data_IF_903354433251
#
_entry.id   IF_903354433251
#
_cell.length_a   1.000
_cell.length_b   1.000
_cell.length_c   1.000
_cell.angle_alpha   90.00
_cell.angle_beta   90.00
_cell.angle_gamma   90.00
#
_symmetry.space_group_name_H-M   'P 1'
#
loop_
_entity.id
_entity.type
_entity.pdbx_description
1 polymer ?
#
# COMPACT_ATOMS: atom_id res chain seq x y z
N UNK A 1 -15.92 16.43 24.40
CA UNK A 1 -15.26 16.15 22.78
C UNK A 1 -16.14 17.43 22.12
N UNK A 2 -15.32 18.46 21.28
CA UNK A 2 -15.33 19.26 20.67
C UNK A 2 -16.48 19.34 19.48
N UNK A 3 -17.16 19.81 19.54
CA UNK A 3 -18.12 20.39 17.91
C UNK A 3 -17.87 20.55 16.91
N UNK A 4 -16.65 20.69 16.62
CA UNK A 4 -15.80 20.74 15.56
C UNK A 4 -15.31 19.30 15.45
N UNK A 5 -14.69 18.31 16.21
CA UNK A 5 -14.31 16.92 16.27
C UNK A 5 -15.30 15.85 15.64
N UNK A 6 -16.85 16.53 16.47
CA UNK A 6 -17.29 15.80 15.81
C UNK A 6 -18.44 16.00 14.55
N UNK A 7 -18.02 17.00 14.38
CA UNK A 7 -18.16 17.24 12.19
C UNK A 7 -17.65 15.99 11.57
N UNK A 8 -15.79 15.97 12.57
CA UNK A 8 -15.34 15.30 11.51
C UNK A 8 -15.39 13.80 11.49
N UNK A 9 -15.96 13.59 13.11
CA UNK A 9 -15.86 12.23 12.73
C UNK A 9 -17.62 11.71 12.04
N UNK A 10 -18.78 12.65 12.24
CA UNK A 10 -19.44 12.42 11.14
C UNK A 10 -18.88 12.23 10.38
N UNK A 11 -18.45 13.30 9.13
CA UNK A 11 -18.06 13.23 8.04
C UNK A 11 -17.01 11.94 7.40
N UNK A 12 -16.11 11.17 8.42
CA UNK A 12 -15.19 10.47 8.23
C UNK A 12 -16.66 9.19 8.44
N UNK A 13 -17.03 8.61 9.77
CA UNK A 13 -18.24 7.74 9.60
C UNK A 13 -18.88 7.73 7.68
N UNK A 14 -19.92 8.96 7.39
CA UNK A 14 -20.50 8.70 7.05
C UNK A 14 -20.40 8.96 5.65
N UNK A 15 -18.94 9.25 4.99
CA UNK A 15 -18.74 9.47 3.57
C UNK A 15 -19.56 8.77 2.78
N UNK A 16 -19.67 9.16 1.84
CA UNK A 16 -19.82 8.13 0.59
C UNK A 16 -18.96 8.24 -0.25
N UNK A 17 -18.32 6.78 -0.79
CA UNK A 17 -17.16 7.16 -1.78
C UNK A 17 -17.15 6.18 -2.60
N UNK A 18 -16.97 7.02 -4.13
CA UNK A 18 -17.01 6.16 -5.17
C UNK A 18 -15.42 5.59 -5.30
N UNK A 19 -14.63 6.58 -4.86
CA UNK A 19 -12.68 6.12 -4.71
C UNK A 19 -12.77 6.51 -3.88
N UNK A 20 -11.23 6.74 -3.37
CA UNK A 20 -10.29 6.81 -2.36
C UNK A 20 -10.54 8.68 -2.49
N UNK A 21 -10.24 9.39 -2.77
CA UNK A 21 -10.00 10.65 -3.00
C UNK A 21 -10.63 11.33 -1.56
N UNK A 22 -11.65 11.32 -0.81
CA UNK A 22 -12.23 11.87 0.33
C UNK A 22 -10.95 11.60 1.36
N UNK A 23 -10.81 10.11 1.73
CA UNK A 23 -10.07 9.22 2.72
C UNK A 23 -8.47 9.96 2.40
N UNK A 24 -7.86 10.14 1.73
CA UNK A 24 -6.82 10.65 1.04
C UNK A 24 -6.67 12.37 1.26
N UNK A 25 -8.01 12.61 1.33
CA UNK A 25 -7.78 14.69 0.96
C UNK A 25 -7.55 14.68 2.89
N UNK A 26 -8.92 13.95 3.11
CA UNK A 26 -9.04 13.78 5.09
C UNK A 26 -7.84 13.52 5.76
N UNK A 27 -6.74 12.51 5.16
CA UNK A 27 -5.49 11.81 5.52
C UNK A 27 -4.95 13.15 5.05
N UNK A 28 -4.68 13.89 4.36
CA UNK A 28 -3.74 15.08 4.10
C UNK A 28 -3.91 16.13 4.80
N UNK A 29 -5.40 16.82 4.99
CA UNK A 29 -5.57 17.43 5.75
C UNK A 29 -4.93 17.21 7.56
N UNK A 30 -5.42 16.42 7.62
CA UNK A 30 -4.90 16.01 9.03
C UNK A 30 -3.78 16.30 9.35
N UNK A 31 -3.00 15.78 8.71
CA UNK A 31 -1.18 15.50 8.45
C UNK A 31 -0.60 17.12 8.22
N UNK A 32 -1.06 17.53 7.49
CA UNK A 32 -0.90 18.94 7.36
C UNK A 32 -0.95 20.03 8.73
N UNK A 33 -2.18 19.91 9.34
CA UNK A 33 -2.61 20.15 10.28
C UNK A 33 -1.73 19.77 11.72
N UNK A 34 -1.09 18.74 11.32
CA UNK A 34 -0.11 18.05 12.61
C UNK A 34 0.74 18.70 12.50
N UNK A 35 1.41 18.52 10.88
CA UNK A 35 3.09 19.22 10.69
C UNK A 35 3.24 20.36 10.89
N UNK A 36 2.46 21.46 10.82
CA UNK A 36 2.20 22.62 10.96
C UNK A 36 2.64 23.34 12.17
N UNK A 37 4.13 24.25 12.17
CA UNK A 37 4.59 24.90 12.90
C UNK A 37 3.57 26.43 13.03
N UNK A 38 2.95 26.64 12.51
CA UNK A 38 2.50 27.84 11.84
C UNK A 38 1.31 28.03 12.51
N UNK A 39 0.96 28.91 13.64
CA UNK A 39 -0.41 29.02 14.52
C UNK A 39 -1.12 30.50 13.98
N UNK A 40 -1.12 31.01 13.34
CA UNK A 40 -1.12 32.72 13.18
C UNK A 40 -2.97 32.09 13.31
N UNK A 41 -3.46 33.16 12.86
CA UNK A 41 -5.09 33.57 13.11
C UNK A 41 -5.74 32.73 12.25
N UNK A 42 -5.02 32.66 10.87
CA UNK A 42 -5.72 31.74 10.08
C UNK A 42 -4.73 31.16 9.41
N UNK A 43 -4.51 29.70 9.11
CA UNK A 43 -3.71 28.69 8.52
C UNK A 43 -4.27 28.01 7.59
N UNK A 44 -3.70 28.27 6.62
CA UNK A 44 -3.88 28.39 5.24
C UNK A 44 -2.79 26.87 4.22
N UNK A 45 -3.45 26.26 3.74
CA UNK A 45 -3.35 25.15 2.98
C UNK A 45 -3.35 25.09 1.34
N UNK A 46 -2.56 25.40 0.10
CA UNK A 46 -3.04 24.99 -1.08
C UNK A 46 -3.03 23.56 -1.22
N UNK A 47 -3.52 23.71 -2.71
CA UNK A 47 -4.18 21.94 -3.17
C UNK A 47 -2.84 21.48 -3.32
N UNK A 48 -1.86 22.43 -3.91
CA UNK A 48 -0.38 21.79 -3.75
C UNK A 48 0.54 21.07 -2.87
N UNK A 49 0.03 21.57 -1.86
CA UNK A 49 0.51 20.33 -0.45
C UNK A 49 -0.16 19.57 -0.29
N UNK A 50 -2.02 19.68 -0.38
CA UNK A 50 -2.57 18.89 0.04
C UNK A 50 -2.19 17.24 -1.38
N UNK A 51 -1.71 17.92 -2.74
CA UNK A 51 -1.67 17.45 -3.78
C UNK A 51 -0.59 15.90 -3.11
N UNK A 52 0.04 17.39 -2.98
CA UNK A 52 2.12 16.71 -2.58
C UNK A 52 1.72 14.88 -1.44
N UNK A 53 0.56 15.24 -0.62
CA UNK A 53 0.63 14.32 0.66
C UNK A 53 -0.23 13.18 0.01
N UNK A 54 -1.21 13.69 -0.75
CA UNK A 54 -1.81 12.36 -1.44
C UNK A 54 -1.16 11.59 -2.18
N UNK A 55 -0.39 12.06 -3.09
CA UNK A 55 0.59 11.29 -4.20
C UNK A 55 1.73 10.81 -3.28
N UNK A 56 1.89 11.26 -2.33
CA UNK A 56 3.01 10.43 -1.44
C UNK A 56 2.13 9.14 -0.59
N UNK A 57 0.63 8.94 -0.34
CA UNK A 57 0.08 7.65 0.13
C UNK A 57 -0.17 6.60 -0.97
N UNK A 58 -0.48 7.89 -2.44
CA UNK A 58 -1.04 6.71 -3.60
C UNK A 58 0.39 5.90 -3.95
N UNK A 59 1.53 6.57 -4.09
CA UNK A 59 2.58 6.17 -4.26
C UNK A 59 2.81 4.51 -3.18
N UNK A 60 2.79 4.75 -2.43
CA UNK A 60 3.45 3.94 -1.30
C UNK A 60 2.24 2.87 -1.34
N UNK A 61 1.32 2.98 -1.84
CA UNK A 61 -0.01 2.03 -1.62
C UNK A 61 0.20 1.33 -3.14
N UNK A 62 0.06 1.92 -3.94
CA UNK A 62 0.38 1.66 -5.31
C UNK A 62 1.86 0.98 -5.99
N UNK A 63 3.03 1.65 -5.42
CA UNK A 63 4.10 1.48 -5.97
C UNK A 63 4.78 -0.07 -4.83
N UNK A 64 4.19 0.11 -3.41
CA UNK A 64 4.37 -1.40 -2.70
C UNK A 64 3.57 -2.34 -3.16
N UNK A 65 2.38 -2.28 -3.61
CA UNK A 65 0.91 -3.49 -2.91
C UNK A 65 0.59 -3.48 -4.47
N UNK A 66 0.91 -2.49 -4.77
CA UNK A 66 -0.53 -2.52 -6.19
C UNK A 66 -1.57 -2.49 -5.97
N UNK A 67 -2.23 -2.29 -5.01
CA UNK A 67 -3.81 -1.83 -4.57
C UNK A 67 -4.22 -0.51 -5.54
N UNK A 68 -5.29 -1.17 -6.17
CA UNK A 68 -6.71 -0.34 -6.84
C UNK A 68 -6.63 0.79 -6.04
N UNK A 69 -7.55 2.02 -6.53
CA UNK A 69 -7.54 3.14 -5.40
C UNK A 69 -9.02 3.38 -5.94
N UNK A 70 -9.78 2.75 -7.00
CA UNK A 70 -11.29 2.53 -7.65
C UNK A 70 -11.87 1.47 -7.92
N UNK A 71 -13.25 1.22 -7.93
CA UNK A 71 -13.53 -0.23 -8.00
C UNK A 71 -13.13 -0.50 -9.80
N UNK A 72 -13.62 0.63 -10.37
CA UNK A 72 -13.39 0.86 -11.84
C UNK A 72 -12.07 0.87 -12.73
N UNK A 73 -11.88 0.03 -13.25
CA UNK A 73 -10.56 -0.68 -13.81
C UNK A 73 -10.43 -0.03 -14.94
N UNK A 74 -11.34 0.27 -15.95
CA UNK A 74 -11.42 1.30 -17.07
C UNK A 74 -11.30 2.63 -16.73
N UNK A 75 -11.30 3.33 -15.79
CA UNK A 75 -11.30 4.55 -15.51
C UNK A 75 -10.91 4.85 -13.94
N UNK A 76 -9.26 4.63 -14.26
CA UNK A 76 -8.40 5.35 -12.58
C UNK A 76 -8.59 6.15 -12.86
N UNK A 77 -8.36 6.89 -11.54
CA UNK A 77 -8.56 8.08 -11.18
C UNK A 77 -7.33 8.72 -11.29
N UNK A 78 -7.00 10.21 -11.85
CA UNK A 78 -6.35 11.41 -12.13
C UNK A 78 -5.65 10.96 -11.47
N UNK A 79 -5.46 11.12 -10.10
CA UNK A 79 -4.38 11.28 -9.15
C UNK A 79 -3.41 9.95 -9.41
N UNK A 80 -4.20 9.05 -9.52
CA UNK A 80 -3.86 7.71 -9.25
C UNK A 80 -2.85 7.36 -11.31
N UNK A 81 -3.32 8.14 -11.67
CA UNK A 81 -2.64 8.09 -13.04
C UNK A 81 -1.20 8.74 -13.03
N UNK A 82 -1.70 10.34 -12.21
CA UNK A 82 -0.13 11.14 -12.10
C UNK A 82 0.65 10.12 -11.21
N UNK A 83 0.49 9.43 -10.30
CA UNK A 83 1.32 9.18 -8.89
C UNK A 83 2.03 7.24 -10.32
N UNK A 84 1.50 6.94 -11.69
CA UNK A 84 1.67 5.79 -11.97
C UNK A 84 2.88 6.49 -13.22
N UNK A 85 2.77 7.78 -13.55
CA UNK A 85 3.78 8.72 -14.85
C UNK A 85 4.69 8.73 -13.63
N UNK A 86 4.60 8.98 -12.22
CA UNK A 86 6.39 9.55 -11.33
C UNK A 86 6.50 8.30 -11.16
N UNK A 87 5.93 6.74 -10.65
CA UNK A 87 6.55 5.65 -10.36
C UNK A 87 7.69 5.52 -12.23
N UNK A 88 6.88 5.52 -13.37
CA UNK A 88 7.57 5.44 -14.47
C UNK A 88 8.71 6.23 -14.71
N UNK A 89 8.67 7.42 -14.46
CA UNK A 89 9.58 8.32 -14.48
C UNK A 89 10.94 7.58 -13.19
N UNK A 90 10.63 7.82 -11.89
CA UNK A 90 11.71 7.16 -11.64
C UNK A 90 12.15 6.33 -11.86
N UNK A 91 11.17 4.97 -11.87
CA UNK A 91 12.03 3.58 -12.48
C UNK A 91 12.78 4.22 -13.32
N UNK A 92 12.43 4.30 -14.52
CA UNK A 92 13.30 4.92 -15.73
C UNK A 92 14.95 5.68 -15.67
N UNK A 93 14.88 6.69 -14.08
CA UNK A 93 16.05 7.65 -13.94
C UNK A 93 17.10 6.73 -13.21
N UNK A 94 16.15 5.36 -12.17
CA UNK A 94 17.37 4.43 -11.26
C UNK A 94 17.33 3.18 -11.97
N UNK A 95 16.62 3.02 -13.02
CA UNK A 95 16.70 1.42 -13.85
C UNK A 95 16.65 0.57 -12.60
N UNK A 96 15.66 1.03 -11.83
CA UNK A 96 15.25 -0.16 -10.95
C UNK A 96 13.15 -0.32 -10.92
N UNK A 97 13.00 -1.81 -10.54
CA UNK A 97 11.58 -1.57 -10.40
C UNK A 97 11.52 -2.05 -8.51
N UNK A 98 12.47 -1.78 -8.27
CA UNK A 98 12.02 -1.99 -6.47
C UNK A 98 11.71 -0.69 -5.83
N UNK A 99 10.42 -0.95 -4.96
CA UNK A 99 9.57 0.01 -4.28
C UNK A 99 10.38 0.48 -3.43
N UNK A 100 10.56 2.00 -3.56
CA UNK A 100 10.90 2.93 -2.68
C UNK A 100 9.88 4.14 -1.48
N UNK A 101 10.09 4.41 -0.83
CA UNK A 101 8.91 5.45 -0.19
C UNK A 101 9.03 6.67 -0.94
N UNK A 102 8.03 7.62 -1.12
CA UNK A 102 7.84 8.74 -1.83
C UNK A 102 8.73 9.91 -1.42
N UNK A 103 9.14 9.78 -0.03
CA UNK A 103 9.99 10.69 0.47
C UNK A 103 11.34 10.36 0.11
N UNK A 104 11.98 9.30 -0.12
CA UNK A 104 13.24 9.23 -0.64
C UNK A 104 13.26 9.67 -2.56
N UNK A 105 11.88 8.57 -3.23
CA UNK A 105 12.06 9.15 -4.61
C UNK A 105 11.89 10.59 -5.38
N UNK A 106 10.85 11.68 -4.00
CA UNK A 106 10.94 13.20 -3.95
C UNK A 106 12.23 13.56 -4.36
N UNK A 107 13.37 12.92 -3.34
CA UNK A 107 14.88 13.48 -3.54
C UNK A 107 15.74 14.12 -4.85
N UNK A 108 15.05 12.65 -5.65
CA UNK A 108 15.55 12.81 -7.20
C UNK A 108 14.32 13.70 -7.62
N UNK A 109 13.21 13.08 -8.25
CA UNK A 109 11.82 13.73 -8.64
C UNK A 109 11.37 15.16 -8.64
N UNK A 110 11.86 15.83 -7.66
CA UNK A 110 11.63 17.09 -7.07
C UNK A 110 12.23 17.70 -8.27
N UNK A 111 13.46 17.96 -8.87
CA UNK A 111 14.64 18.22 -10.16
C UNK A 111 14.17 18.23 -11.23
N UNK A 112 12.95 17.10 -11.59
CA UNK A 112 12.43 17.12 -12.82
C UNK A 112 11.75 17.82 -13.32
N UNK A 113 11.41 18.57 -14.92
CA UNK A 113 10.33 19.37 -15.12
C UNK A 113 9.14 19.05 -14.73
N UNK A 114 8.75 17.42 -15.21
CA UNK A 114 7.42 15.97 -15.05
C UNK A 114 7.11 16.46 -13.77
N UNK A 115 7.68 16.32 -12.50
CA UNK A 115 6.93 16.72 -11.20
C UNK A 115 6.10 17.75 -10.77
N UNK A 116 6.40 19.31 -10.97
CA UNK A 116 5.94 20.11 -11.09
C UNK A 116 4.99 20.65 -11.48
N UNK A 117 5.24 19.54 -12.44
CA UNK A 117 3.96 19.82 -13.83
C UNK A 117 2.70 18.81 -12.97
N UNK A 118 3.11 17.52 -12.72
CA UNK A 118 2.17 16.65 -12.11
C UNK A 118 1.63 16.95 -10.90
N UNK A 119 2.22 18.00 -10.23
CA UNK A 119 2.07 18.21 -9.05
C UNK A 119 0.92 19.30 -9.16
N UNK A 120 0.88 20.08 -9.78
CA UNK A 120 -0.04 21.49 -10.43
C UNK A 120 -1.45 20.81 -10.92
N UNK A 121 -0.93 19.59 -12.10
CA UNK A 121 -2.59 19.13 -12.54
C UNK A 121 -3.28 18.20 -11.50
N UNK A 122 -2.51 17.26 -10.50
CA UNK A 122 -3.03 17.05 -9.69
C UNK A 122 -3.48 17.86 -8.73
N UNK A 123 -2.95 19.44 -8.36
CA UNK A 123 -4.22 20.22 -7.58
C UNK A 123 -5.48 20.42 -8.43
N UNK A 124 -5.13 20.70 -9.38
CA UNK A 124 -6.50 20.86 -9.95
C UNK A 124 -7.25 19.97 -10.14
N UNK A 125 -6.92 19.10 -9.91
CA UNK A 125 -8.11 17.58 -9.76
C UNK A 125 -8.73 17.91 -8.72
N UNK A 126 -8.20 18.09 -7.67
CA UNK A 126 -8.25 18.36 -6.35
C UNK A 126 -9.96 19.38 -6.41
N UNK A 127 -9.80 20.68 -6.87
CA UNK A 127 -10.67 21.42 -7.10
C UNK A 127 -11.84 20.66 -7.48
N UNK A 128 -11.58 20.02 -8.35
CA UNK A 128 -12.97 19.39 -9.53
C UNK A 128 -13.53 18.62 -8.23
N UNK A 129 -12.60 17.28 -7.74
CA UNK A 129 -13.39 16.09 -7.23
C UNK A 129 -13.87 15.71 -6.40
N UNK A 130 -12.53 16.61 -5.07
CA UNK A 130 -13.10 16.33 -3.82
C UNK A 130 -12.88 17.72 -2.62
N UNK A 131 -12.42 18.45 -3.08
CA UNK A 131 -12.14 19.51 -2.23
C UNK A 131 -13.89 20.08 -1.55
N UNK A 132 -14.42 20.21 -2.64
CA UNK A 132 -16.11 20.68 -1.80
C UNK A 132 -17.20 19.51 -1.35
N UNK A 133 -16.56 18.44 -2.41
CA UNK A 133 -17.53 16.97 -1.98
C UNK A 133 -17.31 16.24 -0.65
N UNK A 134 -15.84 16.59 -0.41
CA UNK A 134 -15.39 16.13 1.44
C UNK A 134 -16.40 16.54 2.84
N UNK A 135 -17.12 17.93 2.36
CA UNK A 135 -17.62 18.72 3.17
C UNK A 135 -19.42 18.13 3.00
N UNK A 136 -19.11 16.82 2.60
CA UNK A 136 -20.94 16.72 2.45
C UNK A 136 -20.70 15.26 2.51
N UNK A 137 -21.83 14.85 3.67
CA UNK A 137 -21.70 13.58 4.16
C UNK A 137 -23.64 13.28 4.57
N UNK A 138 -24.23 12.59 4.78
CA UNK A 138 -25.45 11.95 5.27
C UNK A 138 -26.48 13.22 4.82
N UNK A 139 -26.16 13.39 3.15
CA UNK A 139 -26.98 14.95 2.75
C UNK A 139 -27.06 15.95 3.48
N UNK A 140 -25.83 16.07 4.26
CA UNK A 140 -25.66 17.64 4.80
C UNK A 140 -24.07 17.85 4.42
N UNK A 141 -24.10 19.50 4.65
CA UNK A 141 -23.03 20.29 4.65
C UNK A 141 -22.33 20.37 5.76
N UNK A 142 -20.43 20.29 6.40
CA UNK A 142 -20.36 20.67 7.51
C UNK A 142 -19.24 21.62 7.36
N UNK A 143 -19.15 22.34 8.02
CA UNK A 143 -18.59 23.48 8.22
C UNK A 143 -17.12 23.04 8.92
N UNK A 144 -16.16 22.20 7.71
CA UNK A 144 -14.75 21.95 8.34
C UNK A 144 -13.67 23.03 7.84
N UNK A 145 -14.05 23.52 6.95
CA UNK A 145 -12.60 24.55 6.52
C UNK A 145 -13.51 25.58 5.50
N UNK A 146 -12.63 26.45 5.22
CA UNK A 146 -13.30 27.92 4.30
C UNK A 146 -12.59 27.13 2.55
N UNK A 147 -12.90 27.30 1.73
CA UNK A 147 -12.64 26.85 0.87
C UNK A 147 -12.76 27.93 -0.41
N UNK A 148 -11.55 28.48 -0.90
CA UNK A 148 -11.26 29.26 -1.95
C UNK A 148 -11.15 28.04 -3.59
N UNK A 149 -11.89 27.72 -3.96
CA UNK A 149 -11.62 26.88 -5.30
C UNK A 149 -11.35 27.69 -6.30
N UNK A 150 -10.99 29.39 -6.48
CA UNK A 150 -10.26 30.01 -7.52
C UNK A 150 -8.88 30.01 -7.18
N UNK A 151 -8.56 30.67 -5.74
CA UNK A 151 -7.39 30.33 -5.05
C UNK A 151 -6.21 29.25 -5.28
N UNK A 152 -7.23 28.16 -5.00
CA UNK A 152 -6.92 27.03 -4.66
C UNK A 152 -6.53 26.94 -3.58
N UNK A 153 -7.29 27.40 -2.78
CA UNK A 153 -6.54 26.59 -1.00
C UNK A 153 -7.81 26.06 -0.34
N UNK A 154 -7.39 25.84 1.06
CA UNK A 154 -8.38 25.70 2.37
C UNK A 154 -7.55 26.59 3.50
N UNK A 155 -8.61 27.11 4.42
CA UNK A 155 -8.09 27.48 5.42
C UNK A 155 -9.04 27.57 6.66
N UNK A 156 -8.05 27.27 8.12
CA UNK A 156 -8.49 27.12 9.36
C UNK A 156 -8.28 27.69 9.97
N UNK A 157 -8.98 28.08 11.34
CA UNK A 157 -8.80 29.09 12.23
C UNK A 157 -7.63 28.49 13.16
N UNK A 158 -7.00 28.91 14.25
CA UNK A 158 -6.18 28.57 15.25
C UNK A 158 -6.81 27.33 15.41
N UNK A 159 -7.97 27.46 16.35
CA UNK A 159 -8.66 26.53 17.10
C UNK A 159 -8.81 25.30 16.62
N UNK A 160 -9.31 25.57 14.76
CA UNK A 160 -9.41 24.21 14.77
C UNK A 160 -8.24 23.42 14.55
N UNK A 161 -6.91 23.66 13.42
CA UNK A 161 -5.48 23.20 13.81
C UNK A 161 -5.46 22.80 14.98
N UNK A 162 -5.23 23.61 16.45
CA UNK A 162 -4.85 22.81 17.80
C UNK A 162 -5.96 21.79 18.04
N UNK A 163 -7.31 21.62 17.72
CA UNK A 163 -8.53 20.86 17.74
C UNK A 163 -7.64 19.71 16.77
N UNK A 164 -7.90 19.55 15.46
CA UNK A 164 -7.18 18.83 14.37
C UNK A 164 -5.62 17.98 15.14
N UNK A 165 -4.89 18.94 15.63
CA UNK A 165 -3.93 18.24 16.40
C UNK A 165 -3.81 17.61 17.43
N UNK A 166 -4.67 18.10 18.42
CA UNK A 166 -5.17 16.99 19.54
C UNK A 166 -5.92 15.62 19.50
N UNK A 167 -6.15 15.64 18.19
CA UNK A 167 -7.53 14.73 17.89
C UNK A 167 -6.62 13.79 16.72
N UNK A 168 -5.25 13.98 16.47
CA UNK A 168 -4.71 13.46 14.84
C UNK A 168 -4.46 12.13 15.01
N UNK A 169 -4.15 11.43 16.13
CA UNK A 169 -4.16 10.10 16.11
C UNK A 169 -5.46 9.26 15.52
N UNK A 170 -6.55 9.73 16.96
CA UNK A 170 -7.60 9.06 16.76
C UNK A 170 -7.91 9.38 15.30
N UNK A 171 -7.83 10.33 14.54
CA UNK A 171 -9.33 10.59 12.99
C UNK A 171 -7.86 10.03 12.82
N UNK A 172 -6.76 9.81 12.36
CA UNK A 172 -5.78 9.23 11.57
C UNK A 172 -6.20 7.35 11.20
N UNK A 173 -6.40 6.71 12.54
CA UNK A 173 -6.69 5.43 12.50
C UNK A 173 -8.42 5.60 12.25
N UNK A 174 -8.98 6.10 12.01
CA UNK A 174 -10.65 6.22 11.68
C UNK A 174 -10.31 6.26 10.29
N UNK A 175 -9.54 7.13 9.38
CA UNK A 175 -9.18 7.06 8.21
C UNK A 175 -9.04 5.96 7.52
N UNK A 176 -7.61 5.79 7.97
CA UNK A 176 -7.16 4.31 7.80
C UNK A 176 -8.02 3.24 7.93
N UNK A 177 -8.63 3.14 8.63
CA UNK A 177 -9.62 2.34 8.93
C UNK A 177 -10.74 2.00 7.72
N UNK A 178 -11.01 3.25 7.40
CA UNK A 178 -12.35 3.16 6.33
C UNK A 178 -11.48 3.00 5.30
N UNK A 179 -10.45 3.56 4.78
CA UNK A 179 -9.64 3.46 3.68
C UNK A 179 -9.60 2.05 3.28
N UNK A 180 -8.88 0.97 4.42
CA UNK A 180 -9.01 -0.27 4.56
C UNK A 180 -10.48 -0.71 3.90
N UNK A 181 -11.23 -0.60 4.61
CA UNK A 181 -12.74 -1.43 4.29
C UNK A 181 -12.95 -0.48 2.87
N UNK A 182 -12.89 0.14 2.42
CA UNK A 182 -13.04 0.59 0.53
C UNK A 182 -12.43 -0.14 -0.01
N UNK A 183 -11.43 -0.22 0.18
CA UNK A 183 -9.47 -0.82 -0.53
C UNK A 183 -10.82 -2.38 -0.61
N UNK A 184 -11.02 -3.31 0.49
CA UNK A 184 -11.39 -4.54 0.52
C UNK A 184 -12.77 -4.81 -0.21
N UNK A 185 -13.31 -3.92 -0.61
CA UNK A 185 -14.55 -3.75 -1.68
C UNK A 185 -13.77 -4.34 -3.33
N UNK A 186 -13.14 -3.94 -3.85
CA UNK A 186 -12.50 -4.16 -5.19
C UNK A 186 -10.90 -4.73 -5.26
N UNK A 187 -10.08 -4.70 -4.08
CA UNK A 187 -8.75 -5.27 -4.05
C UNK A 187 -8.97 -6.54 -3.69
N UNK A 188 -8.83 -8.06 -4.09
CA UNK A 188 -8.53 -8.84 -3.39
C UNK A 188 -7.38 -9.84 -2.57
N UNK A 189 -6.42 -8.76 -2.47
CA UNK A 189 -5.04 -8.58 -1.79
C UNK A 189 -5.44 -8.42 -0.30
N UNK A 190 -4.90 -10.02 0.46
CA UNK A 190 -4.96 -10.00 1.74
C UNK A 190 -4.33 -9.12 2.53
N UNK A 191 -4.66 -9.25 3.64
CA UNK A 191 -4.17 -8.21 4.97
C UNK A 191 -3.77 -6.62 4.67
N UNK A 192 -5.59 -6.04 3.81
CA UNK A 192 -5.27 -4.62 3.40
C UNK A 192 -5.38 -3.84 4.65
N UNK A 193 -6.02 -4.03 5.46
CA UNK A 193 -5.95 -3.45 6.77
C UNK A 193 -4.27 -2.92 7.40
N UNK A 194 -3.15 -4.04 7.29
CA UNK A 194 -1.98 -4.52 7.94
C UNK A 194 -1.27 -3.03 6.89
N UNK A 195 -1.52 -3.11 5.40
CA UNK A 195 -0.70 -2.60 4.18
C UNK A 195 -0.93 -1.41 4.67
N UNK A 196 -2.31 -1.17 4.51
CA UNK A 196 -2.76 0.55 4.71
C UNK A 196 -2.13 1.47 6.09
N UNK A 197 -1.98 0.61 6.92
CA UNK A 197 -1.31 1.08 8.56
C UNK A 197 0.40 1.10 8.42
N UNK A 198 0.69 0.04 8.02
CA UNK A 198 2.16 -0.19 7.24
C UNK A 198 2.76 1.08 6.57
N UNK A 199 1.76 1.38 5.87
CA UNK A 199 2.29 2.61 4.77
C UNK A 199 2.35 4.00 5.46
N UNK A 200 1.45 4.29 6.51
CA UNK A 200 0.60 5.03 7.33
C UNK A 200 1.71 5.42 8.37
N UNK A 201 2.24 4.24 8.90
CA UNK A 201 3.42 4.37 10.12
C UNK A 201 4.49 4.22 10.06
N UNK A 202 5.03 4.06 8.50
CA UNK A 202 6.09 4.07 7.76
C UNK A 202 6.91 2.82 8.32
N UNK A 203 6.37 1.82 8.63
CA UNK A 203 6.90 0.32 8.95
C UNK A 203 7.09 -1.17 7.97
N UNK A 204 6.47 -0.67 6.67
CA UNK A 204 6.68 -1.33 5.51
C UNK A 204 8.32 -1.99 5.64
N UNK A 205 8.83 -3.33 6.10
CA UNK A 205 10.01 -3.93 6.02
C UNK A 205 10.21 -4.98 5.86
N UNK A 206 11.21 -6.00 4.63
CA UNK A 206 10.84 -7.25 4.31
C UNK A 206 11.88 -7.75 5.28
N UNK A 207 11.63 -8.86 6.25
CA UNK A 207 12.47 -9.81 6.81
C UNK A 207 13.45 -10.11 6.08
N UNK A 208 14.31 -10.82 6.99
CA UNK A 208 15.25 -11.40 6.16
C UNK A 208 14.52 -12.95 6.34
N UNK A 209 14.89 -13.46 5.04
CA UNK A 209 14.29 -15.29 5.00
C UNK A 209 15.45 -16.08 5.02
N UNK A 210 16.53 -15.95 5.41
CA UNK A 210 17.57 -16.72 5.75
C UNK A 210 17.23 -17.80 6.20
N UNK A 211 16.15 -17.15 8.06
CA UNK A 211 15.88 -18.18 8.78
C UNK A 211 15.27 -19.54 8.44
N UNK A 212 14.33 -19.29 7.12
CA UNK A 212 13.51 -20.43 6.36
C UNK A 212 14.72 -21.34 6.01
N UNK A 213 15.33 -21.04 5.15
CA UNK A 213 16.85 -21.85 4.14
C UNK A 213 17.16 -23.24 5.11
N UNK A 214 17.51 -23.58 6.39
CA UNK A 214 17.63 -25.25 6.84
C UNK A 214 15.90 -25.53 6.74
N UNK A 215 15.26 -24.73 7.25
CA UNK A 215 13.72 -25.55 6.92
C UNK A 215 13.25 -26.39 5.40
N UNK A 216 13.40 -25.11 4.89
CA UNK A 216 13.18 -25.55 2.98
C UNK A 216 14.34 -26.76 2.65
N UNK A 217 15.54 -26.55 2.78
CA UNK A 217 16.81 -27.78 2.70
C UNK A 217 16.37 -29.30 3.36
N UNK A 218 15.07 -29.31 3.84
CA UNK A 218 14.52 -30.31 4.46
C UNK A 218 14.26 -31.10 3.41
N UNK A 219 13.10 -30.29 2.03
CA UNK A 219 12.17 -30.77 1.20
C UNK A 219 13.30 -31.96 0.14
N UNK A 220 14.68 -31.68 0.30
CA UNK A 220 15.26 -32.31 -1.09
C UNK A 220 16.29 -33.22 -0.36
N UNK A 221 15.98 -33.98 1.40
CA UNK A 221 17.48 -34.36 1.88
C UNK A 221 18.63 -33.50 1.90
N UNK A 222 18.41 -32.25 2.39
CA UNK A 222 19.59 -31.09 2.58
C UNK A 222 20.01 -31.03 1.78
N UNK A 223 19.91 -31.24 0.09
CA UNK A 223 20.47 -30.62 -0.95
C UNK A 223 19.48 -29.77 -1.26
N UNK A 224 20.33 -28.67 -2.12
CA UNK A 224 19.69 -27.03 -2.29
C UNK A 224 19.59 -27.40 -3.57
N UNK A 225 18.00 -27.76 -4.27
CA UNK A 225 17.61 -27.65 -5.39
C UNK A 225 16.89 -26.53 -6.06
N UNK A 226 16.86 -26.27 -7.12
CA UNK A 226 16.55 -24.62 -7.26
C UNK A 226 14.67 -25.04 -7.93
N UNK A 227 14.24 -24.17 -7.22
CA UNK A 227 12.44 -24.62 -7.49
C UNK A 227 11.82 -24.31 -8.71
N UNK A 228 12.19 -23.69 -9.54
CA UNK A 228 12.03 -23.08 -11.29
C UNK A 228 12.50 -24.46 -11.70
N UNK A 229 14.24 -24.53 -11.87
CA UNK A 229 14.88 -25.30 -13.10
C UNK A 229 15.02 -26.85 -12.57
N UNK A 230 14.51 -27.00 -11.24
CA UNK A 230 15.39 -28.37 -10.70
C UNK A 230 17.16 -28.81 -10.25
N UNK A 231 17.62 -27.67 -10.75
CA UNK A 231 19.37 -27.97 -10.81
C UNK A 231 19.82 -27.61 -9.17
N UNK A 232 21.08 -28.24 -9.20
CA UNK A 232 21.28 -28.70 -7.57
C UNK A 232 22.06 -26.88 -7.85
N UNK A 233 21.96 -26.59 -6.33
CA UNK A 233 22.32 -24.71 -6.05
C UNK A 233 23.57 -24.89 -5.20
N UNK A 234 24.38 -23.83 -5.99
CA UNK A 234 26.08 -23.66 -5.19
C UNK A 234 25.29 -23.22 -3.90
N UNK A 235 26.29 -22.99 -2.49
CA UNK A 235 26.27 -22.25 -1.50
C UNK A 235 25.54 -20.71 -2.05
N UNK A 236 26.68 -20.54 -2.14
CA UNK A 236 27.08 -18.74 -2.23
C UNK A 236 25.80 -18.37 -3.03
N UNK A 237 24.82 -19.03 -3.74
CA UNK A 237 23.87 -18.74 -5.01
C UNK A 237 22.41 -18.99 -4.21
N UNK A 238 22.59 -20.03 -3.67
CA UNK A 238 20.94 -20.14 -2.62
C UNK A 238 20.33 -18.73 -2.19
N UNK A 239 19.25 -18.59 -2.62
CA UNK A 239 17.97 -17.64 -2.33
C UNK A 239 16.89 -18.26 -1.81
N UNK A 240 15.82 -17.27 -1.11
CA UNK A 240 14.93 -17.58 -0.45
C UNK A 240 13.73 -16.72 -1.33
N UNK A 241 12.81 -17.01 -2.00
CA UNK A 241 11.75 -16.73 -2.89
C UNK A 241 10.32 -17.17 -2.57
N UNK A 242 9.34 -15.93 -2.46
CA UNK A 242 7.73 -15.84 -2.24
C UNK A 242 7.34 -16.62 -3.69
N UNK A 243 6.64 -17.12 -3.65
CA UNK A 243 5.79 -18.12 -4.98
C UNK A 243 4.93 -17.28 -5.57
N UNK A 244 4.32 -17.07 -4.31
CA UNK A 244 3.07 -15.48 -4.22
C UNK A 244 3.62 -14.78 -3.91
N UNK A 245 3.47 -13.01 -4.51
CA UNK A 245 4.11 -12.40 -4.60
C UNK A 245 4.53 -11.72 -3.01
N UNK A 246 5.31 -11.42 -2.60
CA UNK A 246 4.88 -10.67 -1.36
C UNK A 246 4.55 -9.33 -1.02
N UNK A 247 4.52 -8.34 -2.09
CA UNK A 247 3.33 -7.44 -2.54
C UNK A 247 1.71 -7.68 -2.29
N UNK A 248 1.50 -8.97 -2.82
CA UNK A 248 0.52 -9.34 -2.36
C UNK A 248 -0.08 -10.22 -1.28
N UNK A 249 0.80 -10.80 -0.49
CA UNK A 249 0.58 -11.41 0.37
C UNK A 249 0.77 -10.63 1.65
N UNK A 250 1.65 -9.59 1.56
CA UNK A 250 2.15 -8.98 2.87
C UNK A 250 2.68 -10.09 3.46
N UNK A 251 3.17 -11.08 3.97
CA UNK A 251 3.42 -12.35 4.66
C UNK A 251 4.86 -12.99 4.23
N UNK A 252 5.22 -13.80 5.11
CA UNK A 252 6.79 -14.51 5.02
C UNK A 252 6.63 -15.89 5.62
N UNK A 253 5.24 -16.96 4.86
CA UNK A 253 4.69 -17.63 5.55
C UNK A 253 5.35 -19.19 4.43
N UNK A 254 5.64 -20.04 5.19
CA UNK A 254 6.71 -21.00 4.63
C UNK A 254 5.94 -21.81 3.66
N UNK A 255 4.65 -22.25 3.75
CA UNK A 255 3.61 -22.70 2.60
C UNK A 255 4.21 -22.11 1.54
N UNK A 256 4.67 -20.45 1.73
CA UNK A 256 4.88 -19.39 0.47
C UNK A 256 6.47 -19.75 -0.13
N UNK A 257 7.38 -20.10 0.68
CA UNK A 257 8.70 -19.67 0.61
C UNK A 257 9.45 -21.25 -0.15
N UNK A 258 10.60 -20.63 -1.06
CA UNK A 258 11.14 -22.42 -1.90
C UNK A 258 12.53 -21.45 -1.66
N UNK A 259 13.07 -22.66 -2.15
CA UNK A 259 14.54 -22.29 -2.56
C UNK A 259 15.15 -22.02 -4.11
N UNK A 260 15.64 -21.02 -4.69
CA UNK A 260 16.20 -20.49 -5.72
C UNK A 260 17.31 -19.76 -6.15
N UNK A 261 18.32 -20.13 -7.63
CA UNK A 261 19.14 -18.80 -7.46
C UNK A 261 18.34 -17.54 -7.36
N UNK A 262 20.20 -16.90 -6.99
CA UNK A 262 19.55 -15.43 -6.69
C UNK A 262 19.28 -14.80 -8.31
N UNK A 263 19.77 -15.35 -9.28
CA UNK A 263 19.24 -14.92 -10.56
C UNK A 263 18.34 -15.25 -11.14
N UNK A 264 17.22 -16.07 -10.70
CA UNK A 264 15.68 -16.74 -11.17
C UNK A 264 14.99 -16.05 -9.92
N UNK A 265 15.39 -15.71 -8.83
CA UNK A 265 14.72 -14.74 -7.66
C UNK A 265 14.31 -12.95 -8.13
N UNK A 266 15.37 -13.00 -8.93
CA UNK A 266 15.72 -10.97 -9.26
C UNK A 266 15.09 -10.99 -10.53
N UNK A 267 15.01 -12.28 -11.64
CA UNK A 267 13.95 -12.31 -12.73
C UNK A 267 12.72 -12.68 -12.84
N UNK A 268 11.75 -13.21 -11.56
CA UNK A 268 10.73 -13.62 -11.34
C UNK A 268 9.72 -12.37 -11.45
N UNK A 269 10.58 -11.33 -9.97
CA UNK A 269 10.00 -10.44 -9.91
C UNK A 269 8.76 -10.44 -9.37
N UNK A 270 8.02 -9.43 -8.93
CA UNK A 270 6.54 -9.16 -8.62
C UNK A 270 5.34 -10.51 -10.37
N UNK A 271 5.84 -11.03 -10.91
CA UNK A 271 5.07 -11.87 -12.29
C UNK A 271 4.35 -12.74 -11.31
N UNK A 272 3.17 -12.72 -11.87
CA UNK A 272 2.35 -13.75 -11.57
C UNK A 272 2.59 -15.13 -12.03
N UNK A 273 2.86 -16.41 -10.89
CA UNK A 273 3.55 -17.81 -11.55
C UNK A 273 2.04 -17.95 -12.18
N UNK A 274 3.14 -19.04 -12.88
CA UNK A 274 2.22 -20.17 -13.97
C UNK A 274 1.62 -21.27 -13.02
N UNK A 275 0.61 -22.19 -13.71
CA UNK A 275 -0.48 -23.25 -13.47
C UNK A 275 0.49 -24.33 -12.33
N UNK A 276 1.90 -24.74 -13.13
CA UNK A 276 2.71 -25.12 -13.07
C UNK A 276 3.43 -25.16 -11.89
N UNK A 277 4.04 -23.96 -11.70
CA UNK A 277 5.05 -23.37 -11.03
C UNK A 277 3.47 -23.48 -9.48
N UNK A 278 2.52 -23.67 -9.66
CA UNK A 278 1.29 -23.30 -8.19
C UNK A 278 0.92 -24.97 -8.34
N UNK A 279 1.29 -25.36 -8.86
CA UNK A 279 0.96 -27.29 -8.48
C UNK A 279 2.35 -27.58 -7.89
N UNK A 280 3.39 -27.59 -8.48
CA UNK A 280 4.60 -27.59 -8.28
C UNK A 280 4.57 -27.42 -6.40
N UNK A 281 4.31 -26.20 -6.09
CA UNK A 281 3.94 -25.69 -4.40
C UNK A 281 3.52 -26.47 -3.86
N UNK A 282 2.54 -26.76 -4.35
CA UNK A 282 1.46 -27.63 -3.76
C UNK A 282 2.36 -28.92 -3.33
N UNK A 283 2.71 -29.67 -4.53
CA UNK A 283 3.33 -31.18 -4.24
C UNK A 283 4.22 -30.83 -3.62
N UNK A 284 5.31 -29.78 -3.10
CA UNK A 284 6.61 -29.41 -2.47
C UNK A 284 5.73 -29.39 -0.33
N UNK A 285 4.51 -28.23 -0.63
CA UNK A 285 4.14 -28.16 0.40
C UNK A 285 3.71 -29.74 1.69
N UNK A 286 3.18 -30.64 0.64
CA UNK A 286 2.72 -32.23 0.89
C UNK A 286 3.83 -32.60 1.31
N UNK A 287 5.42 -32.75 0.68
CA UNK A 287 6.15 -33.55 0.64
C UNK A 287 6.50 -32.59 2.41
N UNK A 288 7.13 -31.32 2.46
CA UNK A 288 7.56 -30.42 3.23
C UNK A 288 7.00 -30.78 4.40
N UNK A 289 5.19 -30.94 4.76
CA UNK A 289 4.57 -31.05 5.94
C UNK A 289 4.73 -32.25 6.76
N UNK A 290 5.50 -33.50 5.90
CA UNK A 290 5.81 -34.84 6.42
C UNK A 290 7.54 -34.97 6.98
N UNK A 291 8.25 -34.09 6.70
CA UNK A 291 9.53 -33.54 6.99
C UNK A 291 9.91 -32.87 8.38
N UNK A 292 8.65 -31.71 8.30
CA UNK A 292 9.59 -31.14 9.41
C UNK A 292 8.78 -31.38 10.64
N UNK A 293 9.44 -31.58 11.67
CA UNK A 293 9.46 -31.85 13.33
C UNK A 293 8.76 -30.03 14.49
N UNK A 294 9.39 -28.92 13.52
CA UNK A 294 9.02 -28.11 14.32
C UNK A 294 7.64 -27.64 13.96
N UNK A 295 6.94 -27.45 14.78
CA UNK A 295 5.42 -27.46 15.51
C UNK A 295 4.86 -26.21 14.24
N UNK A 296 5.91 -25.18 15.05
CA UNK A 296 5.26 -23.67 14.13
C UNK A 296 4.92 -23.68 12.57
N UNK A 297 6.20 -24.42 12.06
CA UNK A 297 6.06 -24.31 10.40
C UNK A 297 5.19 -25.34 9.68
N UNK A 298 5.07 -26.56 10.97
CA UNK A 298 4.26 -27.64 11.11
C UNK A 298 3.07 -27.26 10.53
N UNK A 299 2.03 -26.71 11.35
CA UNK A 299 0.80 -26.25 12.05
C UNK A 299 0.46 -25.03 10.45
N UNK A 300 1.71 -24.37 10.53
CA UNK A 300 1.28 -23.22 9.03
C UNK A 300 1.19 -23.90 7.58
N UNK A 301 1.67 -24.91 7.80
CA UNK A 301 1.90 -25.79 6.42
C UNK A 301 0.29 -26.85 6.34
N UNK A 302 0.00 -27.24 7.83
CA UNK A 302 -1.31 -27.88 7.59
C UNK A 302 -2.25 -27.21 7.48
N UNK A 303 -2.34 -25.65 7.88
CA UNK A 303 -3.31 -24.65 7.37
C UNK A 303 -3.35 -24.21 6.50
N UNK A 304 -2.41 -24.36 5.78
CA UNK A 304 -2.49 -23.63 4.50
C UNK A 304 -2.95 -24.96 3.56
N UNK A 305 -2.91 -25.98 3.46
CA UNK A 305 -2.76 -27.25 2.73
C UNK A 305 -4.43 -27.75 3.15
N UNK A 306 -5.13 -27.53 4.12
CA UNK A 306 -6.27 -27.74 4.51
C UNK A 306 -7.31 -26.55 3.97
N UNK A 307 -6.62 -25.79 3.48
CA UNK A 307 -7.63 -24.30 3.43
C UNK A 307 -7.27 -23.99 2.08
N UNK A 308 -6.76 -24.49 1.21
CA UNK A 308 -6.23 -24.69 -0.10
C UNK A 308 -5.86 -22.89 -0.16
N UNK A 309 -4.99 -22.65 0.50
CA UNK A 309 -4.74 -21.04 0.22
C UNK A 309 -3.35 -20.80 -0.54
N UNK A 310 -2.86 -22.17 -1.32
CA UNK A 310 -2.15 -21.77 -2.42
C UNK A 310 -2.80 -21.52 -3.84
N UNK A 311 -4.29 -21.99 -3.98
CA UNK A 311 -5.03 -21.98 -5.18
C UNK A 311 -6.17 -20.61 -4.39
N UNK A 312 -6.37 -20.42 -3.62
CA UNK A 312 -7.38 -19.69 -3.28
C UNK A 312 -6.49 -18.07 -3.78
N UNK A 313 -4.94 -17.80 -3.04
CA UNK A 313 -4.65 -17.14 -3.38
C UNK A 313 -4.07 -15.94 -4.30
N UNK A 314 -3.90 -17.77 -5.16
CA UNK A 314 -3.13 -17.21 -6.43
C UNK A 314 -4.89 -17.21 -7.56
N UNK A 315 -5.83 -17.72 -7.82
CA UNK A 315 -6.74 -16.82 -7.86
C UNK A 315 -7.44 -15.72 -7.54
N UNK A 316 -7.29 -15.28 -6.34
CA UNK A 316 -7.47 -13.84 -5.89
C UNK A 316 -6.65 -13.21 -6.51
N UNK A 317 -5.05 -13.35 -7.05
CA UNK A 317 -4.75 -12.66 -7.74
C UNK A 317 -4.90 -12.54 -9.33
N UNK A 318 -6.02 -13.26 -9.56
CA UNK A 318 -6.16 -13.07 -11.56
C UNK A 318 -7.31 -12.08 -11.65
N UNK A 319 -8.06 -12.20 -10.39
CA UNK A 319 -9.42 -11.16 -10.52
C UNK A 319 -8.88 -9.82 -10.59
#
# INVERSE_FOLDING_TARGET
MNSYIKQWLEIIENMNNDNTYKLAWGRAIIELCFETNQLDKQVTFTFQHIAKKMIKYYWNQTYFFHLDQSPNKKKIPILVQNVNLLINLYESIQRTHVPVWFDKAETILKHEKQYRKIINDSAKTLKNDVSWRFKLANKKEYDLYYLDKNCMFISFTKQQVLSLKEYSFVLSQLINFKWAQLLEKFNHSPRIASKVKGISDNTIKRSSLTKYKNILLKSNNYQAIDFYTGKVLQENDISVDHVIPWSFMYSDDIWNLVLTSKSNNSSKSNIIPSQGVIESLKERNARLVKLINDSKYKDELLLAIENDYVDKFYLAMKI
#
